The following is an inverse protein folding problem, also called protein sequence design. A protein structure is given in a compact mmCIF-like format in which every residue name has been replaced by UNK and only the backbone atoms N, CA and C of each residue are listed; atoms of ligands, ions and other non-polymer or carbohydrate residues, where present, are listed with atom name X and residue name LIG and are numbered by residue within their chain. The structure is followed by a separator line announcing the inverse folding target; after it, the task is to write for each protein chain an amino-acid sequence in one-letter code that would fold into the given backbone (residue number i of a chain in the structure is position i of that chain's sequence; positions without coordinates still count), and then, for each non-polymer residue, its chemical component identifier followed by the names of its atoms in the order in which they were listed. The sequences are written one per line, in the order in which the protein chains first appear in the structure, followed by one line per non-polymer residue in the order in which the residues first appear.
data_IF_833953240396
#
_entry.id   IF_833953240396
#
_cell.length_a   1.000
_cell.length_b   1.000
_cell.length_c   1.000
_cell.angle_alpha   90.00
_cell.angle_beta   90.00
_cell.angle_gamma   90.00
#
_symmetry.space_group_name_H-M   'P 1'
#
loop_
_entity.id
_entity.type
_entity.pdbx_description
1 polymer ?
#
# COMPACT_ATOMS: atom_id res chain seq x y z
N UNK A 1 49.46 -28.47 7.10
CA UNK A 1 48.76 -27.36 6.08
C UNK A 1 47.16 -27.51 5.86
N UNK A 2 46.54 -26.40 6.04
CA UNK A 2 45.31 -26.31 5.97
C UNK A 2 45.48 -25.71 4.12
N UNK A 3 44.46 -26.71 3.40
CA UNK A 3 43.94 -26.02 2.44
C UNK A 3 43.00 -25.33 2.46
N UNK A 4 43.08 -23.77 1.81
CA UNK A 4 41.81 -22.98 2.15
C UNK A 4 40.71 -23.12 0.96
N UNK A 5 39.35 -23.72 1.07
CA UNK A 5 38.78 -23.98 0.22
C UNK A 5 38.02 -23.07 -0.74
N UNK A 6 37.70 -23.04 -2.13
CA UNK A 6 37.77 -21.84 -2.92
C UNK A 6 36.77 -20.77 -2.82
N UNK A 7 37.55 -19.70 -2.73
CA UNK A 7 36.72 -18.38 -2.52
C UNK A 7 35.21 -18.62 -3.04
N UNK A 8 34.06 -17.93 -2.58
CA UNK A 8 32.37 -17.64 -2.96
C UNK A 8 32.23 -16.87 -4.16
N UNK A 9 31.88 -17.73 -5.15
CA UNK A 9 32.35 -16.84 -6.39
C UNK A 9 30.89 -15.80 -6.25
N UNK A 10 31.54 -15.00 -6.90
CA UNK A 10 30.66 -13.30 -7.01
C UNK A 10 29.34 -14.03 -7.45
N UNK A 11 28.24 -13.53 -6.81
CA UNK A 11 27.20 -13.76 -7.57
C UNK A 11 27.03 -12.95 -9.08
N UNK A 12 26.66 -14.22 -9.68
CA UNK A 12 26.39 -13.80 -11.24
C UNK A 12 25.57 -12.43 -11.80
N UNK A 13 25.52 -11.59 -12.64
CA UNK A 13 24.58 -10.70 -13.13
C UNK A 13 23.06 -11.71 -13.32
N UNK A 14 23.03 -12.62 -13.17
CA UNK A 14 21.63 -13.06 -13.67
C UNK A 14 20.57 -12.99 -12.33
N UNK A 15 21.22 -13.14 -11.34
CA UNK A 15 20.30 -12.47 -9.98
C UNK A 15 20.14 -10.43 -9.93
N UNK A 16 20.73 -9.84 -10.70
CA UNK A 16 20.61 -8.78 -10.60
C UNK A 16 19.64 -8.53 -11.63
N UNK A 17 19.75 -9.71 -12.74
CA UNK A 17 18.16 -9.28 -14.04
C UNK A 17 17.07 -9.75 -13.22
N UNK A 18 17.06 -10.63 -12.24
CA UNK A 18 15.83 -11.47 -11.94
C UNK A 18 15.04 -9.90 -10.89
N UNK A 19 15.66 -9.42 -10.33
CA UNK A 19 15.50 -8.36 -9.80
C UNK A 19 14.50 -7.01 -10.33
N UNK A 20 15.27 -7.14 -11.71
CA UNK A 20 14.45 -5.72 -12.35
C UNK A 20 13.08 -6.17 -13.32
N UNK A 21 12.67 -7.81 -12.87
CA UNK A 21 12.12 -8.46 -14.09
C UNK A 21 10.79 -8.91 -13.40
N UNK A 22 10.24 -8.35 -11.96
CA UNK A 22 9.39 -7.86 -11.51
C UNK A 22 8.61 -6.39 -11.63
N UNK A 23 9.45 -5.68 -11.80
CA UNK A 23 9.27 -4.10 -12.20
C UNK A 23 8.36 -4.25 -13.69
N UNK A 24 8.80 -5.22 -14.53
CA UNK A 24 8.04 -4.93 -15.68
C UNK A 24 6.63 -5.60 -15.80
N UNK A 25 6.66 -6.49 -14.99
CA UNK A 25 5.22 -7.27 -14.59
C UNK A 25 4.28 -6.28 -13.84
N UNK A 26 3.90 -4.97 -13.85
CA UNK A 26 2.81 -4.48 -13.25
C UNK A 26 2.07 -4.42 -14.67
N UNK A 27 0.49 -4.94 -14.67
CA UNK A 27 -0.28 -4.41 -15.84
C UNK A 27 -0.13 -2.88 -15.98
N UNK A 28 -0.13 -2.19 -17.47
CA UNK A 28 0.03 -1.36 -18.14
C UNK A 28 -1.15 -0.51 -17.20
N UNK A 29 -1.44 0.42 -16.51
CA UNK A 29 -2.51 1.50 -16.22
C UNK A 29 -3.68 1.32 -17.14
N UNK A 30 -4.22 0.60 -16.56
CA UNK A 30 -5.30 0.29 -17.72
C UNK A 30 -6.40 1.50 -17.58
N UNK A 31 -7.02 1.97 -18.62
CA UNK A 31 -7.80 3.08 -18.31
C UNK A 31 -9.08 3.05 -17.88
N UNK A 32 -9.28 2.19 -17.60
CA UNK A 32 -10.68 1.15 -17.03
C UNK A 32 -10.63 1.92 -15.78
N UNK A 33 -11.90 2.05 -15.59
CA UNK A 33 -12.42 3.12 -14.46
C UNK A 33 -12.50 2.31 -12.73
N UNK A 34 -11.85 3.14 -11.95
CA UNK A 34 -11.56 2.47 -10.36
C UNK A 34 -12.51 1.61 -10.01
N UNK A 35 -12.07 0.28 -9.36
CA UNK A 35 -12.84 -0.86 -8.73
C UNK A 35 -14.70 0.23 -8.11
N UNK A 36 -15.53 0.05 -8.19
CA UNK A 36 -16.85 -0.14 -7.73
C UNK A 36 -16.64 0.32 -5.94
N UNK A 37 -16.98 1.01 -5.05
CA UNK A 37 -17.21 1.01 -3.85
C UNK A 37 -18.14 -0.10 -3.46
N UNK A 38 -17.56 -1.00 -2.33
CA UNK A 38 -18.22 -1.93 -2.10
C UNK A 38 -19.82 -1.33 -0.67
N UNK A 39 -21.14 -1.86 -1.07
CA UNK A 39 -21.80 -1.50 -0.34
C UNK A 39 -22.08 -1.05 1.27
N UNK A 40 -21.02 -2.33 1.60
CA UNK A 40 -21.29 -2.00 3.39
C UNK A 40 -19.98 -0.93 3.84
N UNK A 41 -19.53 -0.55 3.14
CA UNK A 41 -18.08 0.63 3.34
C UNK A 41 -18.98 2.19 3.66
N UNK A 42 -19.63 2.20 5.22
CA UNK A 42 -20.25 3.11 5.32
C UNK A 42 -19.26 4.17 5.68
N UNK A 43 -18.32 3.39 6.84
CA UNK A 43 -17.75 4.67 7.52
C UNK A 43 -15.92 5.21 6.95
N UNK A 44 -15.88 3.80 6.00
CA UNK A 44 -14.68 4.30 5.39
C UNK A 44 -14.90 4.51 3.97
N UNK A 45 -15.86 5.13 3.27
CA UNK A 45 -16.11 5.57 1.97
C UNK A 45 -15.27 6.98 1.60
N UNK A 46 -14.97 7.65 2.66
CA UNK A 46 -14.42 8.58 2.22
C UNK A 46 -12.95 8.68 1.70
N UNK A 47 -12.22 7.80 2.56
CA UNK A 47 -11.00 7.25 2.34
C UNK A 47 -10.87 5.97 1.27
N UNK A 48 -11.70 5.68 0.90
CA UNK A 48 -12.00 5.00 -0.68
C UNK A 48 -12.14 5.70 -1.80
N UNK A 49 -12.68 6.90 -1.41
CA UNK A 49 -13.10 8.23 -2.67
C UNK A 49 -11.81 8.58 -2.69
N UNK A 50 -10.90 8.92 -1.82
CA UNK A 50 -9.88 9.82 -2.06
C UNK A 50 -8.92 8.99 -2.58
N UNK A 51 -8.57 8.14 -2.32
CA UNK A 51 -7.52 7.09 -3.04
C UNK A 51 -7.35 6.15 -3.77
N UNK A 52 -8.54 5.79 -4.34
CA UNK A 52 -9.01 4.30 -5.12
C UNK A 52 -8.36 5.19 -6.83
N UNK A 53 -9.02 6.55 -6.90
CA UNK A 53 -8.65 6.78 -8.35
C UNK A 53 -7.13 6.74 -8.31
N UNK A 54 -6.44 7.76 -7.61
CA UNK A 54 -5.23 7.57 -7.88
C UNK A 54 -4.26 6.42 -7.82
N UNK A 55 -4.65 5.40 -6.89
CA UNK A 55 -3.99 4.20 -6.80
C UNK A 55 -4.28 3.15 -7.96
N UNK A 56 -5.34 3.56 -8.91
CA UNK A 56 -6.04 2.69 -10.02
C UNK A 56 -5.19 3.72 -11.21
N UNK A 57 -5.12 4.61 -10.96
CA UNK A 57 -4.15 5.29 -11.96
C UNK A 57 -2.26 5.13 -12.15
N UNK A 58 -2.29 4.94 -10.85
CA UNK A 58 -0.80 4.25 -10.65
C UNK A 58 -0.56 2.13 -11.30
N UNK A 59 -1.71 2.26 -11.20
CA UNK A 59 -1.42 0.46 -11.36
C UNK A 59 -1.26 -0.18 -10.26
N UNK A 60 -1.39 0.61 -9.36
CA UNK A 60 -1.53 -0.51 -7.68
C UNK A 60 -2.99 -0.91 -7.10
N UNK A 61 -4.15 -0.54 -7.66
CA UNK A 61 -5.32 -1.04 -7.50
C UNK A 61 -6.19 -1.54 -8.66
N UNK A 62 -5.90 -2.69 -8.79
CA UNK A 62 -7.14 -3.61 -9.89
C UNK A 62 -8.27 -4.06 -9.12
N UNK A 63 -9.33 -4.42 -10.12
CA UNK A 63 -10.16 -5.23 -9.58
C UNK A 63 -9.85 -6.20 -8.70
N UNK A 64 -9.09 -7.38 -9.02
CA UNK A 64 -8.39 -7.81 -7.98
C UNK A 64 -8.31 -7.48 -6.85
N UNK A 65 -7.59 -6.78 -6.06
CA UNK A 65 -6.96 -5.95 -5.18
C UNK A 65 -8.11 -5.71 -4.35
N UNK A 66 -9.42 -5.08 -5.30
CA UNK A 66 -10.38 -4.09 -4.54
C UNK A 66 -11.02 -4.88 -3.00
N UNK A 67 -11.31 -6.19 -2.98
CA UNK A 67 -11.20 -6.71 -1.89
C UNK A 67 -10.39 -6.34 -0.59
N UNK A 68 -8.82 -6.33 -1.18
CA UNK A 68 -8.17 -6.22 0.59
C UNK A 68 -7.68 -4.67 0.41
N UNK A 69 -8.43 -3.89 -0.81
CA UNK A 69 -8.26 -2.49 -0.53
C UNK A 69 -9.22 -1.84 0.37
N UNK A 70 -10.80 -2.82 0.26
CA UNK A 70 -12.01 -2.31 1.48
C UNK A 70 -11.10 -2.60 2.46
N UNK A 71 -10.92 -3.81 3.02
CA UNK A 71 -10.27 -4.34 4.06
C UNK A 71 -9.39 -3.12 4.75
N UNK A 72 -8.30 -2.16 3.95
CA UNK A 72 -7.56 -1.69 4.45
C UNK A 72 -8.52 -0.22 5.01
N UNK A 73 -9.71 0.05 4.16
CA UNK A 73 -10.59 1.42 4.14
C UNK A 73 -10.76 1.13 5.29
N UNK A 74 -11.71 -0.46 6.16
CA UNK A 74 -12.26 -0.71 7.18
C UNK A 74 -11.47 -0.36 8.06
N UNK A 75 -10.27 -0.55 8.66
CA UNK A 75 -9.21 -0.39 9.28
C UNK A 75 -9.01 1.02 9.18
N UNK A 76 -9.30 2.20 8.80
CA UNK A 76 -9.12 3.07 8.65
C UNK A 76 -10.35 4.04 9.31
N UNK A 77 -11.60 3.16 9.09
CA UNK A 77 -12.38 3.36 9.93
C UNK A 77 -12.58 3.36 11.24
N UNK A 78 -11.96 1.77 11.65
CA UNK A 78 -12.54 1.40 12.78
C UNK A 78 -10.83 2.16 13.57
N UNK A 79 -9.81 2.94 13.35
CA UNK A 79 -9.32 3.47 14.03
C UNK A 79 -9.66 4.70 14.16
N UNK A 80 -10.77 5.54 13.23
CA UNK A 80 -11.19 6.65 13.38
C UNK A 80 -12.21 7.07 14.74
N UNK A 81 -12.63 5.46 15.05
CA UNK A 81 -13.58 5.91 15.49
C UNK A 81 -13.25 5.33 17.17
N UNK A 82 -12.05 4.30 17.23
CA UNK A 82 -11.41 4.26 18.46
C UNK A 82 -10.18 5.65 18.98
N UNK A 83 -10.10 6.28 17.75
CA UNK A 83 -9.46 7.61 18.16
C UNK A 83 -10.38 8.81 18.95
N UNK A 84 -11.74 8.81 17.99
CA UNK A 84 -12.73 9.33 19.18
C UNK A 84 -13.28 8.81 20.10
N UNK A 85 -13.30 7.23 20.23
CA UNK A 85 -13.66 6.82 21.46
C UNK A 85 -12.12 7.32 22.88
N UNK A 86 -10.90 7.45 22.24
CA UNK A 86 -9.81 7.33 23.38
C UNK A 86 -9.82 8.94 23.05
N UNK A 87 -10.12 10.09 22.44
CA UNK A 87 -10.71 11.36 22.66
C UNK A 87 -11.66 11.67 23.59
N UNK A 88 -12.67 10.95 23.58
CA UNK A 88 -13.66 10.67 24.75
C UNK A 88 -13.44 10.51 26.26
N UNK A 89 -12.78 9.49 26.02
CA UNK A 89 -12.81 8.92 27.30
C UNK A 89 -11.48 8.70 27.91
N UNK A 90 -10.42 9.40 27.57
CA UNK A 90 -9.09 9.63 27.69
C UNK A 90 -8.07 8.22 27.85
N UNK A 91 -7.02 8.01 27.78
CA UNK A 91 -6.09 6.38 27.76
C UNK A 91 -6.20 6.05 28.99
N UNK A 92 -6.41 6.85 30.27
CA UNK A 92 -6.45 6.38 31.64
C UNK A 92 -7.28 6.31 32.07
N UNK A 93 -8.31 5.23 32.36
CA UNK A 93 -9.53 4.60 33.43
C UNK A 93 -8.86 4.85 34.72
N UNK A 94 -9.78 5.57 35.55
CA UNK A 94 -9.45 5.56 37.00
C UNK A 94 -10.96 5.05 37.70
N UNK A 95 -10.34 3.83 38.01
CA UNK A 95 -11.83 2.93 38.98
C UNK A 95 -11.75 3.51 40.43
N UNK A 96 -12.94 3.09 40.58
CA UNK A 96 -13.49 3.55 41.93
C UNK A 96 -12.49 3.65 42.83
N UNK A 97 -11.93 2.53 43.12
CA UNK A 97 -10.87 2.48 44.33
C UNK A 97 -9.66 3.46 43.82
N UNK A 98 -9.12 4.36 43.19
CA UNK A 98 -8.34 4.86 43.13
C UNK A 98 -7.68 4.69 41.96
N UNK A 99 -7.80 3.13 41.35
CA UNK A 99 -6.53 2.46 40.87
C UNK A 99 -6.21 2.74 39.26
N UNK A 100 -5.11 3.50 38.38
CA UNK A 100 -5.27 3.74 37.21
C UNK A 100 -4.89 2.73 36.27
N UNK A 101 -5.61 2.64 35.33
CA UNK A 101 -5.60 1.52 34.27
C UNK A 101 -5.65 2.15 33.01
N UNK A 102 -4.74 1.52 32.54
CA UNK A 102 -4.73 1.71 30.67
C UNK A 102 -6.26 1.51 30.22
N UNK A 103 -6.90 2.28 29.25
CA UNK A 103 -8.02 2.11 28.39
C UNK A 103 -7.69 0.86 27.14
N UNK A 104 -8.44 0.06 27.43
CA UNK A 104 -8.35 -1.16 26.34
C UNK A 104 -8.51 -0.73 24.99
N UNK A 105 -9.20 0.15 24.69
CA UNK A 105 -9.20 0.80 23.32
C UNK A 105 -7.82 1.34 23.05
N UNK A 106 -6.61 1.95 24.04
CA UNK A 106 -5.64 1.80 23.50
C UNK A 106 -4.79 0.76 22.93
N UNK A 107 -5.10 -0.28 23.25
CA UNK A 107 -4.07 -2.07 22.41
C UNK A 107 -4.74 -1.79 21.12
N UNK A 108 -5.82 -2.15 20.88
CA UNK A 108 -6.86 -2.12 19.98
C UNK A 108 -6.70 -1.21 18.82
N UNK A 109 -6.63 0.27 19.38
CA UNK A 109 -5.62 1.42 18.31
C UNK A 109 -4.18 1.13 17.47
N UNK A 110 -3.39 0.42 18.60
CA UNK A 110 -2.22 0.19 18.40
C UNK A 110 -1.94 -0.98 16.95
N UNK A 111 -2.96 -1.91 17.87
CA UNK A 111 -2.75 -3.34 16.74
C UNK A 111 -3.28 -3.04 15.30
N UNK A 112 -4.89 -2.41 15.37
CA UNK A 112 -5.38 -1.99 14.09
C UNK A 112 -4.09 -0.74 13.75
N UNK A 113 -3.52 0.03 13.99
CA UNK A 113 -2.39 0.85 13.63
C UNK A 113 -1.12 0.40 12.64
N UNK A 114 -0.93 -1.13 13.10
CA UNK A 114 -0.16 -1.68 12.75
C UNK A 114 -0.37 -2.60 11.72
N UNK A 115 -1.66 -3.54 11.70
CA UNK A 115 -2.21 -3.69 10.41
C UNK A 115 -2.10 -2.72 9.60
N UNK A 116 -3.19 -1.67 9.40
CA UNK A 116 -3.41 -0.77 8.73
C UNK A 116 -1.99 -0.12 7.99
N UNK A 117 -0.81 0.59 8.89
CA UNK A 117 0.39 0.52 8.06
C UNK A 117 0.84 -0.26 7.18
N UNK A 118 0.90 -2.14 7.63
CA UNK A 118 1.24 -3.26 6.60
C UNK A 118 0.03 -2.92 5.33
N UNK A 119 -0.98 -3.06 5.13
CA UNK A 119 -1.85 -2.89 4.26
C UNK A 119 -0.85 -1.34 3.30
N UNK A 120 -1.25 -0.46 4.25
CA UNK A 120 -0.72 0.46 3.37
C UNK A 120 0.88 0.85 2.23
N UNK A 121 1.43 -0.02 3.24
CA UNK A 121 2.87 -0.31 2.48
C UNK A 121 2.53 -1.63 1.02
N UNK A 122 1.49 -2.47 0.93
CA UNK A 122 1.07 -3.21 0.21
C UNK A 122 0.31 -2.52 -1.18
N UNK A 123 0.28 -1.66 -1.37
CA UNK A 123 -0.70 -0.55 -1.89
C UNK A 123 0.43 0.82 -2.38
N UNK A 124 1.62 0.70 -2.06
CA UNK A 124 2.67 1.62 -2.23
C UNK A 124 2.10 3.00 -1.81
N UNK A 125 1.83 3.18 -0.57
CA UNK A 125 0.57 4.55 -0.10
C UNK A 125 1.58 5.26 0.88
N UNK A 126 3.11 4.05 1.41
CA UNK A 126 4.07 4.78 2.37
C UNK A 126 5.16 5.58 1.08
N UNK A 127 5.99 6.37 1.68
CA UNK A 127 6.95 6.73 0.86
C UNK A 127 8.05 5.63 0.66
N UNK A 128 8.80 4.87 1.52
CA UNK A 128 9.09 3.99 1.32
C UNK A 128 8.65 2.53 0.36
N UNK A 129 7.45 2.04 -0.07
CA UNK A 129 6.98 1.53 -0.52
C UNK A 129 7.12 2.10 -2.11
N UNK A 130 6.86 3.03 -2.40
CA UNK A 130 6.43 3.18 -3.66
C UNK A 130 7.97 3.84 -4.02
N UNK A 131 9.02 4.22 -3.45
CA UNK A 131 10.47 3.46 -3.74
C UNK A 131 10.98 2.52 -4.13
N UNK A 132 9.73 1.38 -3.90
CA UNK A 132 10.28 -0.67 -3.76
C UNK A 132 9.61 -0.67 -5.56
N UNK A 133 8.98 -0.06 -5.37
CA UNK A 133 7.65 -0.51 -6.80
C UNK A 133 7.56 1.01 -7.35
N UNK A 134 8.68 1.14 -8.49
CA UNK A 134 8.18 2.11 -9.47
C UNK A 134 6.60 2.40 -10.12
N UNK A 135 6.24 3.19 -10.14
CA UNK A 135 5.24 3.57 -10.65
C UNK A 135 4.77 3.49 -11.82
N UNK A 136 3.68 2.88 -12.69
CA UNK A 136 3.74 2.64 -14.54
C UNK A 136 3.98 4.33 -15.23
N UNK A 137 5.23 4.22 -15.58
CA UNK A 137 5.16 5.75 -16.07
C UNK A 137 3.77 6.03 -16.98
N UNK A 138 3.33 7.14 -17.18
CA UNK A 138 2.31 7.62 -17.71
C UNK A 138 3.14 7.28 -19.28
N UNK A 139 2.89 6.66 -20.02
CA UNK A 139 2.63 6.05 -21.78
C UNK A 139 2.95 7.75 -22.18
N UNK A 140 3.49 8.28 -22.29
CA UNK A 140 3.98 9.10 -23.14
C UNK A 140 3.31 8.92 -24.81
N UNK A 141 2.38 9.80 -25.05
CA UNK A 141 2.06 8.68 -26.54
C UNK A 141 2.53 8.45 -27.53
N UNK A 142 2.45 7.30 -28.17
CA UNK A 142 3.38 6.78 -28.44
C UNK A 142 2.85 7.65 -30.53
N UNK A 143 3.94 8.34 -30.79
CA UNK A 143 3.42 9.48 -31.80
C UNK A 143 3.74 7.98 -33.22
N UNK A 144 3.17 8.10 -33.58
CA UNK A 144 2.66 6.39 -34.82
C UNK A 144 3.65 6.63 -36.12
N UNK A 145 4.86 5.38 -35.54
CA UNK A 145 5.82 5.33 -36.49
C UNK A 145 6.16 5.85 -37.98
N UNK A 146 4.94 6.07 -38.08
CA UNK A 146 4.81 7.22 -39.78
C UNK A 146 5.17 8.27 -39.59
N UNK A 147 5.34 9.15 -38.54
CA UNK A 147 5.85 10.62 -38.76
C UNK A 147 7.61 10.33 -38.41
N UNK A 148 8.39 9.02 -38.22
CA UNK A 148 9.57 8.90 -37.93
C UNK A 148 10.44 9.52 -39.12
N UNK A 149 9.79 9.36 -40.31
CA UNK A 149 10.83 9.09 -41.81
C UNK A 149 10.71 10.53 -42.76
N UNK A 150 9.65 11.37 -41.78
CA UNK A 150 9.94 12.54 -42.36
C UNK A 150 11.23 13.52 -42.32
N UNK A 151 12.61 13.11 -41.38
CA UNK A 151 13.17 14.09 -40.86
C UNK A 151 14.29 13.34 -41.00
N UNK A 152 14.66 12.58 -41.74
CA UNK A 152 15.80 12.21 -42.48
C UNK A 152 15.84 12.95 -44.32
#
# INVERSE_FOLDING_TARGET
MAQRGPLPQRMSSATERRSNSFGDRLPAATTAKPPSLPKRLSGAAAFWHKHAGELHSDGHLTERDAGAFTRLCCLWGQLCELDTLLESEGLILISPTGTSKAHPAAGMRSATEKQFLQHCQQFSMTAASRMRVPSAEPQSPQLPQRMRRIRE
#
